data_IF_879655079215
#
_entry.id   IF_879655079215
#
_cell.length_a   1.000
_cell.length_b   1.000
_cell.length_c   1.000
_cell.angle_alpha   90.00
_cell.angle_beta   90.00
_cell.angle_gamma   90.00
#
_symmetry.space_group_name_H-M   'P 1'
#
loop_
_entity.id
_entity.type
_entity.pdbx_description
1 polymer ?
#
# COMPACT_ATOMS: atom_id res chain seq x y z
N UNK A 1 46.24 6.86 3.94
CA UNK A 1 45.32 7.07 5.89
C UNK A 1 44.74 5.92 5.85
N UNK A 2 45.69 4.77 6.17
CA UNK A 2 44.95 3.77 7.16
C UNK A 2 43.60 3.96 7.59
N UNK A 3 42.79 2.91 7.76
CA UNK A 3 41.62 2.20 8.36
C UNK A 3 41.16 2.66 9.52
N UNK A 4 39.87 2.60 9.61
CA UNK A 4 39.27 2.54 10.83
C UNK A 4 37.93 1.13 10.11
N UNK A 5 38.41 -0.25 10.03
CA UNK A 5 37.50 -1.22 10.37
C UNK A 5 37.64 -1.30 11.94
N UNK A 6 36.45 -0.58 11.92
CA UNK A 6 35.99 -1.11 13.48
C UNK A 6 35.02 -2.31 14.13
N UNK A 7 36.21 -3.37 14.24
CA UNK A 7 35.47 -4.59 14.57
C UNK A 7 34.16 -4.42 15.32
N UNK A 8 33.21 -4.50 15.25
CA UNK A 8 31.70 -5.24 16.16
C UNK A 8 32.36 -6.10 17.03
N UNK A 9 32.52 -5.78 18.27
CA UNK A 9 32.64 -7.28 19.16
C UNK A 9 31.40 -7.83 19.10
N UNK A 10 31.55 -8.98 18.48
CA UNK A 10 30.32 -10.30 17.97
C UNK A 10 29.92 -10.73 19.65
N UNK A 11 29.21 -10.17 20.59
CA UNK A 11 28.52 -10.94 21.61
C UNK A 11 28.66 -12.48 21.41
N UNK A 12 29.14 -13.39 21.81
CA UNK A 12 29.13 -14.91 21.66
C UNK A 12 28.11 -15.36 22.36
N UNK A 13 27.03 -15.93 21.43
CA UNK A 13 25.61 -16.25 22.04
C UNK A 13 25.92 -17.24 23.13
N UNK A 14 25.37 -17.02 24.32
CA UNK A 14 25.61 -17.81 26.02
C UNK A 14 25.90 -18.83 25.89
N UNK A 15 25.09 -19.88 25.08
CA UNK A 15 25.20 -20.94 24.73
C UNK A 15 26.77 -21.53 24.06
N UNK A 16 27.20 -21.12 23.08
CA UNK A 16 28.80 -20.78 22.61
C UNK A 16 29.87 -20.99 23.81
N UNK A 17 29.23 -20.21 25.02
CA UNK A 17 30.27 -19.45 25.93
C UNK A 17 30.26 -20.64 27.17
N UNK A 18 28.85 -21.54 27.37
CA UNK A 18 28.68 -22.36 28.03
C UNK A 18 29.37 -23.78 27.83
N UNK A 19 28.99 -24.16 26.22
CA UNK A 19 30.06 -25.02 25.42
C UNK A 19 31.39 -24.79 25.65
N UNK A 20 32.45 -24.21 25.40
CA UNK A 20 33.75 -23.85 25.71
C UNK A 20 33.95 -24.36 26.85
N UNK A 21 32.64 -24.03 27.94
CA UNK A 21 33.18 -24.21 29.66
C UNK A 21 33.02 -25.33 29.75
N UNK A 22 31.97 -26.09 29.32
CA UNK A 22 31.83 -27.80 29.35
C UNK A 22 32.94 -28.02 28.45
N UNK A 23 33.72 -27.76 27.89
CA UNK A 23 34.55 -29.14 26.90
C UNK A 23 35.79 -28.57 27.36
N UNK A 24 36.37 -27.68 28.09
CA UNK A 24 37.30 -27.47 28.91
C UNK A 24 37.33 -28.42 29.99
N UNK A 25 36.46 -28.72 30.63
CA UNK A 25 36.28 -29.72 31.64
C UNK A 25 36.60 -31.02 31.24
N UNK A 26 36.41 -31.43 30.07
CA UNK A 26 36.54 -32.66 29.45
C UNK A 26 35.83 -33.85 29.80
N UNK A 27 34.35 -33.86 30.36
CA UNK A 27 33.73 -34.61 30.73
C UNK A 27 32.13 -34.02 30.30
N UNK A 28 31.52 -34.08 29.29
CA UNK A 28 30.26 -33.49 28.48
C UNK A 28 29.84 -34.55 28.56
N UNK A 29 28.58 -34.69 29.71
CA UNK A 29 27.40 -35.64 29.88
C UNK A 29 26.34 -35.23 28.79
N UNK A 30 25.88 -36.10 27.97
CA UNK A 30 24.90 -35.97 26.93
C UNK A 30 23.42 -35.30 27.63
N UNK A 31 23.36 -36.02 28.95
CA UNK A 31 21.97 -35.87 29.39
C UNK A 31 21.98 -34.18 30.04
N UNK A 32 23.26 -33.73 30.54
CA UNK A 32 23.31 -32.51 31.09
C UNK A 32 23.58 -31.05 29.26
N UNK A 33 24.26 -31.81 28.60
CA UNK A 33 23.60 -31.08 26.89
C UNK A 33 22.47 -30.88 26.40
N UNK A 34 21.61 -31.91 26.56
CA UNK A 34 19.85 -31.85 26.09
C UNK A 34 19.70 -30.64 27.37
N UNK A 35 19.79 -30.57 28.92
CA UNK A 35 19.43 -29.48 29.42
C UNK A 35 19.73 -28.44 29.15
N UNK A 36 20.74 -28.18 28.77
CA UNK A 36 21.75 -26.88 28.45
C UNK A 36 20.64 -26.22 26.95
N UNK A 37 20.55 -27.23 25.92
CA UNK A 37 19.85 -26.78 24.64
C UNK A 37 18.38 -26.31 25.38
N UNK A 38 17.82 -27.11 25.94
CA UNK A 38 16.60 -26.68 26.65
C UNK A 38 16.27 -25.61 26.82
N UNK A 39 17.58 -25.18 28.05
CA UNK A 39 17.58 -24.13 28.66
C UNK A 39 17.96 -22.51 27.86
N UNK A 40 18.51 -23.00 26.36
CA UNK A 40 18.44 -22.12 25.88
C UNK A 40 17.77 -21.67 24.49
N UNK A 41 17.13 -22.74 24.33
CA UNK A 41 15.47 -23.05 23.62
C UNK A 41 14.47 -21.50 24.30
N UNK A 42 14.59 -22.46 25.58
CA UNK A 42 13.88 -21.77 26.03
C UNK A 42 14.12 -20.07 26.80
N UNK A 43 15.60 -19.60 26.53
CA UNK A 43 16.23 -18.41 26.59
C UNK A 43 15.54 -17.73 25.43
N UNK A 44 15.83 -18.05 24.48
CA UNK A 44 15.58 -17.67 22.74
C UNK A 44 14.72 -17.54 22.57
N UNK A 45 13.37 -18.07 23.15
CA UNK A 45 11.86 -17.65 22.95
C UNK A 45 11.66 -17.01 24.07
N UNK A 46 12.03 -16.60 24.91
CA UNK A 46 11.62 -15.64 25.74
C UNK A 46 12.42 -14.46 24.90
N UNK A 47 13.71 -14.17 25.12
CA UNK A 47 14.68 -12.92 23.70
C UNK A 47 13.20 -12.84 22.48
N UNK A 48 12.91 -13.12 21.55
CA UNK A 48 12.14 -13.29 20.24
C UNK A 48 10.53 -12.81 21.64
N UNK A 49 9.78 -13.13 22.42
CA UNK A 49 9.12 -12.59 23.01
C UNK A 49 9.15 -11.37 23.47
N UNK A 50 10.41 -11.20 24.37
CA UNK A 50 10.51 -9.70 24.44
C UNK A 50 10.51 -8.49 23.55
N UNK A 51 11.26 -9.22 22.11
CA UNK A 51 11.67 -8.19 21.10
C UNK A 51 10.37 -8.08 20.32
N UNK A 52 9.48 -9.17 20.29
CA UNK A 52 7.76 -8.75 19.74
C UNK A 52 7.41 -8.02 20.86
N UNK A 53 7.10 -7.73 21.80
CA UNK A 53 6.24 -6.68 22.42
C UNK A 53 6.75 -5.51 22.56
N UNK A 54 8.35 -5.09 22.12
CA UNK A 54 9.16 -4.29 21.53
C UNK A 54 8.81 -3.85 20.40
N UNK A 55 8.91 -4.43 19.38
CA UNK A 55 8.26 -3.91 17.86
C UNK A 55 6.75 -3.89 18.03
N UNK A 56 6.18 -4.24 18.97
CA UNK A 56 4.27 -4.12 18.99
C UNK A 56 4.44 -2.66 19.72
N UNK A 57 5.32 -2.15 20.76
CA UNK A 57 4.80 -0.95 21.46
C UNK A 57 5.62 -0.05 20.34
N UNK A 58 6.36 0.04 19.48
CA UNK A 58 6.77 0.53 18.44
C UNK A 58 6.15 1.18 17.52
N UNK A 59 5.67 -0.29 17.04
CA UNK A 59 4.45 -0.21 16.14
C UNK A 59 2.93 1.16 16.32
N UNK A 60 2.85 0.89 17.67
CA UNK A 60 1.53 1.85 18.34
C UNK A 60 1.96 3.05 18.78
N UNK A 61 2.97 3.03 18.46
CA UNK A 61 3.36 4.91 19.16
C UNK A 61 3.20 5.64 18.32
N UNK A 62 3.36 5.27 16.66
CA UNK A 62 2.88 5.98 15.41
C UNK A 62 1.57 4.58 15.34
N UNK A 63 0.53 4.64 15.21
CA UNK A 63 -0.29 3.85 14.62
C UNK A 63 -1.24 4.35 13.32
N UNK A 64 -0.87 3.15 12.23
CA UNK A 64 -1.14 4.25 11.13
C UNK A 64 -2.87 4.67 10.86
N UNK A 65 -3.27 5.33 10.28
CA UNK A 65 -4.95 5.59 10.45
C UNK A 65 -5.87 4.79 9.18
N UNK A 66 -6.43 3.84 9.66
CA UNK A 66 -7.40 3.18 8.67
C UNK A 66 -9.40 4.03 8.22
N UNK A 67 -8.87 4.61 7.49
CA UNK A 67 -10.22 5.40 6.71
C UNK A 67 -11.12 3.80 6.11
N UNK A 68 -12.41 4.67 6.14
CA UNK A 68 -13.44 3.80 5.61
C UNK A 68 -13.48 4.32 4.29
N UNK A 69 -13.16 3.52 2.60
CA UNK A 69 -12.77 3.48 1.51
C UNK A 69 -14.15 3.03 0.54
N UNK A 70 -14.95 2.47 1.22
CA UNK A 70 -16.35 1.72 0.56
C UNK A 70 -17.79 2.05 1.07
N UNK A 71 -18.63 2.47 -0.25
CA UNK A 71 -19.69 2.61 0.64
C UNK A 71 -20.51 1.26 0.22
N UNK A 72 -20.98 0.83 0.81
CA UNK A 72 -21.92 -0.34 0.34
C UNK A 72 -23.89 0.25 0.64
N UNK A 73 -24.77 0.16 -0.57
CA UNK A 73 -25.75 0.84 -0.35
C UNK A 73 -26.45 -0.29 -1.47
N UNK A 74 -27.52 -0.59 -0.95
CA UNK A 74 -28.37 -2.12 -1.41
C UNK A 74 -29.80 -1.88 -0.97
N UNK A 75 -30.93 -1.52 -2.35
CA UNK A 75 -31.87 -1.72 -1.17
C UNK A 75 -32.76 -3.38 -1.63
N UNK A 76 -33.21 -3.74 -0.74
CA UNK A 76 -34.06 -5.23 -0.33
C UNK A 76 -35.71 -4.84 0.21
N UNK A 77 -36.70 -5.68 0.15
CA UNK A 77 -37.94 -5.74 0.16
C UNK A 77 -38.13 -5.55 1.91
N UNK A 78 -37.34 -4.99 2.65
CA UNK A 78 -36.91 -4.81 3.84
C UNK A 78 -36.32 -3.53 3.90
N UNK A 79 -35.82 -2.89 3.46
CA UNK A 79 -35.63 -1.37 3.44
C UNK A 79 -34.01 -1.27 3.03
N UNK A 80 -33.46 -0.12 2.44
CA UNK A 80 -32.40 0.64 2.14
C UNK A 80 -31.54 0.17 3.26
N UNK A 81 -29.94 -0.63 3.11
CA UNK A 81 -29.24 -0.79 3.80
C UNK A 81 -28.16 0.25 3.13
N UNK A 82 -27.51 1.54 3.99
CA UNK A 82 -26.38 2.37 3.41
C UNK A 82 -25.01 2.00 4.68
N UNK A 83 -24.06 1.70 4.19
CA UNK A 83 -23.04 2.24 5.29
C UNK A 83 -21.34 2.14 4.74
N UNK A 84 -20.82 2.63 5.57
CA UNK A 84 -19.16 2.82 5.04
C UNK A 84 -18.63 1.75 5.69
N UNK A 85 -17.33 1.49 5.05
CA UNK A 85 -16.60 0.12 6.00
C UNK A 85 -15.21 0.84 5.38
N UNK A 86 -14.40 0.36 5.65
CA UNK A 86 -12.81 -0.16 5.85
C UNK A 86 -12.82 -1.28 4.29
N UNK A 87 -12.22 -1.90 3.35
CA UNK A 87 -12.09 -2.82 3.00
C UNK A 87 -11.00 -3.65 3.31
N UNK A 88 -10.49 -4.90 2.78
CA UNK A 88 -9.70 -5.62 3.49
C UNK A 88 -8.14 -5.32 2.61
N UNK A 89 -8.63 -5.25 1.59
CA UNK A 89 -7.19 -4.55 1.05
C UNK A 89 -6.64 -3.55 1.65
N UNK A 90 -7.28 -2.32 1.84
CA UNK A 90 -6.66 -1.00 2.41
C UNK A 90 -6.43 -1.23 3.81
N UNK A 91 -7.17 -2.37 4.82
CA UNK A 91 -6.63 -2.31 6.12
C UNK A 91 -5.70 -3.37 6.07
N UNK A 92 -5.17 -4.25 4.92
CA UNK A 92 -4.09 -5.50 4.94
C UNK A 92 -2.90 -3.95 4.44
N UNK A 93 -2.87 -3.22 3.54
CA UNK A 93 -1.94 -2.51 3.30
C UNK A 93 -1.35 -1.49 3.97
N UNK A 94 -2.40 -1.09 4.40
CA UNK A 94 -1.84 -0.07 5.55
C UNK A 94 -0.97 -0.92 7.07
N UNK A 95 -1.65 -2.00 7.56
CA UNK A 95 -1.15 -2.57 8.60
C UNK A 95 0.14 -2.70 8.42
N UNK A 96 0.23 -3.65 6.78
CA UNK A 96 1.28 -4.74 6.84
C UNK A 96 2.60 -3.86 6.54
N UNK A 97 2.30 -2.94 6.15
CA UNK A 97 3.08 -1.43 5.42
C UNK A 97 3.92 -1.88 6.93
N UNK A 98 3.01 -1.45 7.70
CA UNK A 98 3.53 -0.45 8.98
C UNK A 98 3.86 -1.28 10.14
N UNK A 99 3.64 -2.69 10.37
CA UNK A 99 3.77 -3.57 10.75
C UNK A 99 5.27 -4.35 10.41
N UNK A 100 5.98 -4.33 9.08
CA UNK A 100 6.85 -4.62 8.30
C UNK A 100 8.33 -3.75 8.65
N UNK A 101 7.58 -2.44 9.19
CA UNK A 101 9.02 -1.14 9.56
C UNK A 101 9.32 -1.80 10.73
N UNK A 102 9.05 -2.78 11.76
CA UNK A 102 9.10 -3.16 12.63
C UNK A 102 9.25 -4.72 12.70
N UNK A 103 9.45 -5.19 11.58
CA UNK A 103 10.27 -6.68 11.76
C UNK A 103 8.70 -8.16 11.74
N UNK A 104 7.67 -6.98 11.76
CA UNK A 104 6.42 -8.19 12.24
C UNK A 104 5.81 -8.33 10.89
N UNK A 105 5.28 -9.78 10.63
CA UNK A 105 4.76 -10.14 9.34
C UNK A 105 2.64 -10.58 10.03
N UNK A 106 1.97 -10.17 9.25
CA UNK A 106 0.81 -10.85 9.40
C UNK A 106 0.36 -11.86 8.57
N UNK A 107 -0.18 -13.05 8.86
CA UNK A 107 -0.38 -14.11 8.15
C UNK A 107 -1.94 -14.49 8.30
N UNK A 108 -2.80 -15.29 7.32
CA UNK A 108 -4.05 -16.25 8.19
C UNK A 108 -4.19 -17.66 8.13
N UNK A 109 -4.81 -18.08 8.75
CA UNK A 109 -5.38 -19.93 8.43
C UNK A 109 -6.65 -19.87 8.86
N UNK A 110 -7.29 -20.35 7.49
CA UNK A 110 -8.58 -20.47 7.52
C UNK A 110 -8.98 -21.99 7.35
N UNK A 111 -9.95 -22.15 8.42
CA UNK A 111 -10.78 -23.49 8.51
C UNK A 111 -12.25 -23.53 8.38
N UNK A 112 -12.91 -24.51 8.00
CA UNK A 112 -14.16 -24.57 7.66
C UNK A 112 -14.72 -25.91 8.77
N UNK A 113 -15.12 -25.76 10.06
CA UNK A 113 -15.39 -26.48 10.96
C UNK A 113 -16.60 -26.52 11.50
N UNK A 114 -17.65 -26.49 11.21
CA UNK A 114 -18.86 -26.40 12.11
C UNK A 114 -19.23 -24.55 11.36
N UNK A 115 -18.70 -24.19 10.66
CA UNK A 115 -18.12 -22.43 10.52
C UNK A 115 -17.01 -22.03 9.15
N UNK A 116 -17.76 -20.71 9.47
CA UNK A 116 -15.87 -20.06 8.84
C UNK A 116 -15.13 -19.93 9.77
N UNK A 117 -14.05 -20.26 9.49
CA UNK A 117 -13.00 -20.35 11.01
C UNK A 117 -11.85 -19.15 10.60
N UNK A 118 -11.09 -18.03 11.43
CA UNK A 118 -10.70 -17.57 10.41
C UNK A 118 -9.56 -17.45 12.09
N UNK A 119 -8.01 -17.67 11.63
CA UNK A 119 -7.14 -17.20 12.72
C UNK A 119 -5.80 -16.36 12.08
N UNK A 120 -6.02 -14.69 12.65
CA UNK A 120 -4.73 -14.31 12.34
C UNK A 120 -3.46 -14.31 13.21
N UNK A 121 -2.82 -14.40 12.40
CA UNK A 121 -0.76 -14.50 13.44
C UNK A 121 0.00 -13.64 12.79
N UNK A 122 0.27 -12.90 13.79
CA UNK A 122 1.40 -11.52 13.33
C UNK A 122 2.95 -12.49 14.28
N UNK A 123 4.05 -12.45 13.26
CA UNK A 123 5.03 -13.44 13.61
C UNK A 123 6.38 -12.55 13.78
N UNK A 124 6.94 -11.75 15.11
CA UNK A 124 7.88 -11.65 14.80
C UNK A 124 9.23 -11.99 14.18
N UNK A 125 10.49 -11.55 13.17
CA UNK A 125 11.30 -11.81 12.88
C UNK A 125 12.30 -13.24 13.33
N UNK A 126 12.12 -12.65 15.14
CA UNK A 126 13.04 -13.50 16.05
C UNK A 126 12.42 -14.85 16.48
N UNK A 127 10.77 -15.08 15.58
CA UNK A 127 9.99 -16.57 15.30
C UNK A 127 9.22 -16.66 16.37
N UNK A 128 8.89 -15.36 17.49
CA UNK A 128 7.66 -15.43 18.43
C UNK A 128 6.30 -14.95 17.67
N UNK A 129 5.36 -15.55 18.06
CA UNK A 129 3.76 -15.10 17.29
C UNK A 129 2.57 -14.94 18.46
N UNK A 130 1.72 -14.24 18.19
CA UNK A 130 0.91 -14.11 18.57
C UNK A 130 -0.48 -14.31 17.26
N UNK A 131 -1.51 -14.86 18.26
CA UNK A 131 -2.67 -15.18 17.03
C UNK A 131 -3.82 -14.86 17.60
N UNK A 132 -4.99 -14.34 17.08
CA UNK A 132 -6.44 -14.44 17.09
C UNK A 132 -7.45 -15.55 16.29
N UNK A 133 -8.09 -15.56 17.26
CA UNK A 133 -9.20 -16.83 16.16
C UNK A 133 -10.56 -15.90 16.06
N UNK A 134 -11.70 -15.86 15.05
CA UNK A 134 -12.44 -15.55 14.94
C UNK A 134 -13.54 -16.79 14.20
N UNK A 135 -14.94 -16.45 14.51
CA UNK A 135 -15.76 -17.87 13.72
C UNK A 135 -17.21 -17.56 13.50
N UNK A 136 -17.13 -17.54 12.08
CA UNK A 136 -18.99 -17.20 11.84
C UNK A 136 -19.89 -18.14 10.84
N UNK A 137 -20.76 -18.13 10.91
CA UNK A 137 -21.50 -18.77 9.69
C UNK A 137 -21.23 -18.60 8.20
N UNK A 138 -21.27 -18.57 7.18
CA UNK A 138 -21.58 -18.18 5.75
C UNK A 138 -22.02 -17.21 5.88
N UNK A 139 -22.11 -15.55 5.23
CA UNK A 139 -23.07 -14.58 4.79
C UNK A 139 -23.66 -15.07 3.81
N UNK A 140 -25.06 -15.33 4.40
CA UNK A 140 -26.58 -15.79 2.73
C UNK A 140 -26.86 -14.58 2.48
N UNK A 141 -26.03 -13.58 3.15
CA UNK A 141 -27.65 -12.06 2.41
C UNK A 141 -26.81 -11.74 1.25
N UNK A 142 -27.64 -11.01 0.73
CA UNK A 142 -27.62 -10.33 -1.15
C UNK A 142 -27.99 -11.16 -2.26
N UNK A 143 -28.27 -12.58 -2.29
CA UNK A 143 -28.47 -13.87 -2.82
C UNK A 143 -27.52 -14.41 -2.87
N UNK A 144 -26.06 -14.17 -2.23
CA UNK A 144 -24.78 -15.33 -2.61
C UNK A 144 -25.18 -16.58 -2.63
N UNK A 145 -24.67 -17.25 -3.61
CA UNK A 145 -24.76 -18.56 -3.71
C UNK A 145 -23.65 -19.37 -2.63
N UNK A 146 -23.38 -20.64 -2.10
CA UNK A 146 -23.10 -21.19 -0.71
C UNK A 146 -21.07 -20.75 -1.39
N UNK A 147 -20.52 -20.81 -2.30
CA UNK A 147 -19.50 -20.42 -2.42
C UNK A 147 -18.86 -18.93 -1.96
N UNK A 148 -20.30 -17.90 -2.47
CA UNK A 148 -19.85 -16.27 -1.94
C UNK A 148 -19.76 -16.24 -0.54
N UNK A 149 -20.99 -16.67 -0.54
CA UNK A 149 -21.29 -16.71 1.23
C UNK A 149 -20.03 -16.76 2.08
N UNK A 150 -19.33 -17.93 2.02
CA UNK A 150 -18.45 -18.40 2.63
C UNK A 150 -16.81 -17.25 2.46
N UNK A 151 -16.73 -17.55 1.06
CA UNK A 151 -15.99 -16.06 0.50
C UNK A 151 -15.70 -14.98 1.27
N UNK A 152 -16.94 -14.15 1.78
CA UNK A 152 -17.49 -12.92 1.92
C UNK A 152 -17.45 -13.43 3.92
N UNK A 153 -17.46 -14.18 4.23
CA UNK A 153 -17.58 -14.32 5.55
C UNK A 153 -15.53 -14.64 5.84
N UNK A 154 -14.91 -15.16 5.14
CA UNK A 154 -13.15 -15.15 5.40
C UNK A 154 -12.62 -13.44 5.07
N UNK A 155 -12.86 -13.05 4.27
CA UNK A 155 -12.37 -12.09 3.65
C UNK A 155 -13.41 -10.72 5.17
N UNK A 156 -14.20 -11.05 5.89
CA UNK A 156 -14.75 -10.31 7.08
C UNK A 156 -13.86 -10.42 8.28
N UNK A 157 -13.80 -12.24 8.49
CA UNK A 157 -13.45 -12.48 9.62
C UNK A 157 -11.55 -12.08 9.69
N UNK A 158 -11.06 -12.36 8.39
CA UNK A 158 -9.55 -11.43 7.94
C UNK A 158 -9.33 -10.11 8.22
N UNK A 159 -10.33 -9.08 8.04
CA UNK A 159 -10.04 -8.04 8.78
C UNK A 159 -10.35 -7.77 9.87
N UNK A 160 -11.47 -8.57 10.86
CA UNK A 160 -11.38 -8.34 12.12
C UNK A 160 -10.39 -8.79 12.84
N UNK A 161 -9.96 -9.96 12.29
CA UNK A 161 -8.87 -10.53 13.72
C UNK A 161 -7.78 -10.32 13.13
N UNK A 162 -7.64 -8.84 11.93
CA UNK A 162 -6.32 -8.42 11.74
C UNK A 162 -6.37 -6.83 12.74
N UNK A 163 -7.37 -6.38 12.94
CA UNK A 163 -7.37 -5.01 13.76
C UNK A 163 -7.85 -5.62 15.19
N UNK A 164 -8.46 -6.67 15.62
CA UNK A 164 -8.21 -7.09 16.94
C UNK A 164 -6.53 -7.17 17.51
N UNK A 165 -5.65 -8.20 16.27
CA UNK A 165 -4.68 -8.56 16.55
C UNK A 165 -3.91 -7.56 16.95
N UNK A 166 -3.74 -6.49 16.56
CA UNK A 166 -2.97 -4.87 16.11
C UNK A 166 -3.68 -3.76 17.60
N UNK A 167 -4.87 -4.30 17.13
CA UNK A 167 -5.80 -3.48 18.56
C UNK A 167 -5.94 -2.10 18.15
N UNK A 168 -6.08 -2.29 16.82
CA UNK A 168 -6.60 -0.98 16.00
C UNK A 168 -8.00 -1.06 15.63
N UNK A 169 -8.72 0.40 15.08
CA UNK A 169 -9.64 0.38 14.51
C UNK A 169 -10.36 1.38 13.13
N UNK A 170 -11.19 0.85 12.94
CA UNK A 170 -11.40 2.13 11.21
C UNK A 170 -11.96 3.36 11.93
N UNK A 171 -11.19 4.63 10.86
CA UNK A 171 -11.71 5.95 11.80
C UNK A 171 -13.59 5.99 11.33
N UNK A 172 -14.23 6.56 12.04
CA UNK A 172 -15.61 6.94 11.17
C UNK A 172 -16.07 8.00 10.54
N UNK A 173 -16.09 7.69 9.23
CA UNK A 173 -16.69 8.64 8.44
C UNK A 173 -17.45 9.56 9.23
N UNK A 174 -17.50 10.12 10.13
CA UNK A 174 -18.76 10.96 10.48
C UNK A 174 -19.67 12.12 9.45
N UNK A 175 -20.90 11.30 9.65
CA UNK A 175 -21.80 11.76 9.28
C UNK A 175 -23.44 11.27 9.63
N UNK A 176 -23.15 10.98 11.23
CA UNK A 176 -24.63 10.98 11.87
C UNK A 176 -24.54 11.55 13.31
N UNK A 177 -23.41 12.46 13.35
CA UNK A 177 -24.08 13.16 14.41
C UNK A 177 -24.84 14.23 15.01
N UNK A 178 -26.16 13.83 14.35
CA UNK A 178 -27.47 14.71 15.18
C UNK A 178 -27.05 14.63 16.75
N UNK A 179 -26.90 15.51 17.37
CA UNK A 179 -27.28 16.31 18.88
C UNK A 179 -26.08 15.88 19.66
N UNK A 180 -25.07 16.04 19.70
CA UNK A 180 -24.49 17.02 20.97
C UNK A 180 -23.51 18.29 20.72
N UNK A 181 -23.81 18.94 21.31
CA UNK A 181 -22.54 20.34 21.24
C UNK A 181 -21.21 19.84 21.72
N UNK A 182 -20.49 19.46 20.73
CA UNK A 182 -19.08 19.51 21.03
C UNK A 182 -18.38 20.57 20.40
N UNK A 183 -18.30 21.53 20.82
CA UNK A 183 -17.17 23.01 21.03
C UNK A 183 -15.82 22.91 21.17
N UNK A 184 -15.38 22.32 20.38
CA UNK A 184 -14.19 22.29 19.86
C UNK A 184 -13.07 21.47 19.13
N UNK A 185 -13.34 21.76 17.74
CA UNK A 185 -12.66 21.54 16.62
C UNK A 185 -12.90 22.65 15.10
N UNK A 186 -12.50 23.34 14.33
CA UNK A 186 -12.95 23.64 13.49
C UNK A 186 -12.54 22.13 12.36
N UNK A 187 -13.98 22.06 11.95
CA UNK A 187 -13.98 20.88 10.90
C UNK A 187 -13.29 22.17 9.84
N UNK A 188 -12.54 21.66 9.00
CA UNK A 188 -11.67 22.43 8.00
C UNK A 188 -12.17 22.28 6.82
N UNK A 189 -13.35 23.33 6.52
CA UNK A 189 -13.90 23.10 5.22
C UNK A 189 -13.11 22.89 3.86
N UNK A 190 -13.55 22.02 2.94
CA UNK A 190 -12.96 22.15 1.71
C UNK A 190 -13.11 24.10 1.49
N UNK A 191 -11.98 24.42 0.39
CA UNK A 191 -12.66 25.84 -0.36
C UNK A 191 -13.53 25.30 -1.27
N UNK A 192 -14.11 26.59 -0.93
CA UNK A 192 -15.38 26.70 -2.29
C UNK A 192 -14.65 27.03 -3.50
N UNK A 193 -15.77 27.63 -4.37
CA UNK A 193 -15.26 28.04 -5.97
C UNK A 193 -14.02 29.49 -6.05
N UNK A 194 -14.64 30.57 -5.00
CA UNK A 194 -13.98 31.38 -5.17
C UNK A 194 -12.74 31.34 -4.38
N UNK A 195 -12.70 30.76 -3.06
CA UNK A 195 -11.51 30.62 -2.23
C UNK A 195 -10.10 29.73 -3.57
N UNK A 196 -10.79 28.64 -3.74
CA UNK A 196 -10.29 27.85 -4.43
C UNK A 196 -9.57 29.01 -5.70
N UNK A 197 -10.26 29.31 -6.82
CA UNK A 197 -9.51 30.30 -7.72
C UNK A 197 -8.46 31.85 -6.86
N UNK A 198 -8.96 31.84 -5.58
CA UNK A 198 -7.88 32.94 -4.77
C UNK A 198 -6.50 32.07 -4.89
N UNK A 199 -7.08 30.96 -4.29
CA UNK A 199 -5.51 30.41 -3.89
C UNK A 199 -4.69 29.30 -5.12
N UNK A 200 -5.51 29.30 -6.64
CA UNK A 200 -4.86 29.54 -7.70
C UNK A 200 -3.87 30.68 -8.52
N UNK A 201 -4.68 31.67 -8.03
CA UNK A 201 -4.27 32.74 -8.08
C UNK A 201 -2.59 33.51 -7.42
N UNK A 202 -2.74 32.58 -6.07
CA UNK A 202 -1.23 32.75 -5.42
C UNK A 202 -0.52 31.75 -5.87
N UNK A 203 -1.25 30.70 -6.03
CA UNK A 203 -0.17 30.15 -6.87
C UNK A 203 0.92 30.00 -8.10
N UNK A 204 0.11 30.92 -8.95
CA UNK A 204 1.02 31.32 -10.19
C UNK A 204 1.88 32.66 -9.70
N UNK A 205 1.42 33.73 -8.48
CA UNK A 205 2.23 34.66 -8.26
C UNK A 205 3.13 34.38 -6.88
N UNK A 206 3.48 33.28 -6.94
CA UNK A 206 4.47 33.00 -6.51
C UNK A 206 5.76 32.17 -7.21
N UNK A 207 6.85 32.58 -6.60
CA UNK A 207 7.79 32.24 -7.69
C UNK A 207 8.70 30.48 -7.88
N UNK A 208 8.48 30.75 -9.18
CA UNK A 208 8.16 28.80 -10.02
C UNK A 208 9.50 28.79 -9.92
N UNK A 209 9.81 27.62 -9.91
CA UNK A 209 11.61 26.68 -9.55
C UNK A 209 11.77 25.50 -10.67
N UNK A 210 12.75 25.70 -11.19
CA UNK A 210 12.63 24.28 -12.29
C UNK A 210 12.35 23.27 -11.85
N UNK A 211 11.77 21.88 -12.57
CA UNK A 211 11.45 21.42 -12.26
C UNK A 211 10.35 20.78 -11.14
N UNK A 212 9.80 21.61 -10.34
CA UNK A 212 8.88 21.69 -9.27
C UNK A 212 7.74 23.06 -9.66
N UNK A 213 7.11 22.56 -9.31
CA UNK A 213 5.48 22.97 -9.08
C UNK A 213 5.01 23.34 -8.23
N UNK A 214 4.29 24.29 -7.80
CA UNK A 214 3.42 25.05 -6.80
C UNK A 214 2.06 24.21 -6.45
N UNK A 215 2.11 23.35 -5.62
CA UNK A 215 0.75 22.53 -5.11
C UNK A 215 -0.15 23.59 -4.44
N UNK A 216 -1.53 23.86 -5.31
CA UNK A 216 -2.64 24.16 -4.31
C UNK A 216 -3.26 24.10 -3.24
N UNK A 217 -2.96 22.76 -2.99
CA UNK A 217 -3.61 21.90 -1.88
C UNK A 217 -2.84 22.23 -0.73
N UNK A 218 -1.37 22.57 -0.98
CA UNK A 218 -0.78 22.46 0.09
C UNK A 218 -0.64 23.94 0.86
N UNK A 219 -0.32 24.90 -0.26
CA UNK A 219 -0.82 26.17 -0.28
C UNK A 219 -1.93 26.34 0.64
N UNK A 220 -2.96 26.03 0.20
CA UNK A 220 -4.27 26.32 0.85
C UNK A 220 -4.39 25.58 2.42
N UNK A 221 -3.45 24.57 2.27
CA UNK A 221 -3.49 24.00 3.82
C UNK A 221 -2.74 25.44 4.89
N UNK A 222 -1.57 25.35 4.00
CA UNK A 222 -0.51 26.23 5.12
C UNK A 222 -1.36 27.67 5.58
N UNK A 223 -2.40 28.32 4.26
CA UNK A 223 -2.92 29.67 4.50
C UNK A 223 -3.95 29.16 5.33
N UNK A 224 -4.97 27.95 5.77
CA UNK A 224 -5.85 27.62 6.44
C UNK A 224 -5.10 27.76 8.04
N UNK A 225 -4.36 27.07 7.81
CA UNK A 225 -3.20 26.92 8.90
C UNK A 225 -2.87 27.96 10.00
N UNK A 226 -2.88 29.06 9.25
CA UNK A 226 -2.03 30.46 9.89
C UNK A 226 -3.36 31.44 10.06
N UNK A 227 -4.70 31.04 9.53
CA UNK A 227 -5.26 32.30 9.68
C UNK A 227 -7.08 31.44 9.94
N UNK A 228 -7.24 29.96 10.54
CA UNK A 228 -8.21 29.37 10.39
C UNK A 228 -9.12 29.85 9.18
N UNK A 229 -9.12 30.26 8.00
CA UNK A 229 -9.45 30.57 6.75
C UNK A 229 -9.02 30.74 5.72
N UNK A 230 -9.37 29.94 4.63
CA UNK A 230 -8.84 30.86 3.06
C UNK A 230 -9.02 32.19 2.79
N UNK A 231 -8.18 32.45 1.90
CA UNK A 231 -8.06 33.51 1.38
C UNK A 231 -9.56 33.76 0.37
N UNK A 232 -10.50 35.04 0.48
CA UNK A 232 -11.06 34.52 -0.61
C UNK A 232 -11.40 36.27 -0.87
N UNK A 233 -10.57 36.61 -1.39
CA UNK A 233 -10.44 37.78 -2.33
C UNK A 233 -9.21 37.86 -2.46
N UNK A 234 -9.25 38.71 -4.27
CA UNK A 234 -8.04 39.29 -5.43
C UNK A 234 -7.10 39.58 -4.25
N UNK A 235 -7.44 40.77 -3.58
CA UNK A 235 -7.13 41.43 -2.73
C UNK A 235 -5.96 40.82 -1.77
N UNK A 236 -5.88 39.52 -1.29
CA UNK A 236 -5.18 38.97 -0.78
C UNK A 236 -4.16 38.35 -1.77
N UNK A 237 -3.83 38.44 -2.83
CA UNK A 237 -3.12 37.62 -3.69
C UNK A 237 -1.78 38.62 -3.07
N UNK A 238 -1.64 39.72 -3.42
CA UNK A 238 0.02 40.81 -3.30
C UNK A 238 0.40 39.94 -1.64
N UNK A 239 -0.45 40.29 -0.65
CA UNK A 239 -0.26 40.27 0.58
C UNK A 239 0.13 38.93 1.07
N UNK A 240 -0.86 38.30 0.80
CA UNK A 240 -0.30 36.69 0.92
C UNK A 240 1.20 36.08 0.16
N UNK A 241 1.64 36.38 -1.11
CA UNK A 241 2.80 36.59 -1.35
C UNK A 241 4.01 36.66 -1.24
N UNK A 242 4.05 38.24 -0.54
CA UNK A 242 4.46 39.15 -0.08
C UNK A 242 4.81 38.25 1.65
N UNK A 243 3.70 37.49 2.41
CA UNK A 243 4.27 36.65 3.48
C UNK A 243 4.64 35.60 3.28
N UNK A 244 4.57 35.14 2.15
CA UNK A 244 5.52 33.85 1.69
C UNK A 244 6.93 33.76 1.48
N UNK A 245 7.40 34.84 0.59
CA UNK A 245 8.46 35.75 0.20
C UNK A 245 9.33 36.01 2.11
N UNK A 246 8.44 36.51 3.07
CA UNK A 246 9.22 36.60 4.49
C UNK A 246 8.93 35.84 5.42
N UNK A 247 8.47 34.40 4.94
CA UNK A 247 8.30 33.03 5.63
C UNK A 247 8.31 31.74 4.39
N UNK A 248 9.62 31.42 3.99
CA UNK A 248 9.83 30.70 2.66
C UNK A 248 9.44 29.32 3.39
N UNK A 249 8.49 28.62 2.95
CA UNK A 249 8.05 27.29 2.71
C UNK A 249 7.96 25.97 2.25
N UNK A 250 9.59 25.69 1.82
CA UNK A 250 10.03 24.73 0.51
C UNK A 250 8.89 23.53 0.61
N UNK A 251 8.33 23.13 1.24
CA UNK A 251 6.59 22.03 0.81
C UNK A 251 5.92 22.58 -0.10
N UNK A 252 6.15 23.95 -0.43
CA UNK A 252 4.77 24.08 -1.20
C UNK A 252 5.38 23.95 -2.82
N UNK A 253 6.56 23.29 -2.95
CA UNK A 253 7.61 22.71 -4.18
C UNK A 253 7.44 21.59 -4.21
N UNK A 254 6.28 21.02 -5.24
CA UNK A 254 6.43 19.53 -5.16
C UNK A 254 7.11 19.02 -6.41
N UNK A 255 8.05 18.03 -6.51
CA UNK A 255 8.70 17.86 -7.84
C UNK A 255 7.64 17.13 -9.09
N UNK A 256 7.59 17.90 -10.08
CA UNK A 256 6.68 17.68 -11.16
C UNK A 256 6.24 16.61 -11.95
N UNK A 257 5.90 15.42 -11.36
CA UNK A 257 6.05 14.34 -12.06
C UNK A 257 5.18 14.15 -13.13
N UNK A 258 4.05 15.10 -13.71
CA UNK A 258 3.24 15.70 -14.55
C UNK A 258 3.72 14.57 -16.10
N UNK A 259 2.93 13.81 -16.95
CA UNK A 259 3.46 13.43 -17.99
C UNK A 259 3.37 14.59 -19.23
N UNK A 260 3.40 14.94 -19.73
CA UNK A 260 3.55 15.66 -21.36
C UNK A 260 2.02 15.93 -21.50
N UNK A 261 1.35 15.38 -21.53
CA UNK A 261 -0.21 15.25 -21.89
C UNK A 261 -1.19 15.89 -20.66
N UNK A 262 -0.91 15.39 -19.38
CA UNK A 262 -1.13 16.29 -18.21
C UNK A 262 -1.00 17.64 -17.84
N UNK A 263 0.20 18.03 -18.64
CA UNK A 263 0.81 19.59 -18.37
C UNK A 263 0.08 20.42 -19.76
N UNK A 264 -0.01 19.65 -20.85
CA UNK A 264 -0.75 20.83 -22.11
C UNK A 264 -2.13 20.60 -22.02
N UNK A 265 -2.86 19.66 -21.08
CA UNK A 265 -4.43 19.82 -20.45
C UNK A 265 -4.53 20.83 -18.84
N UNK A 266 -3.63 20.67 -18.35
CA UNK A 266 -3.59 21.72 -17.35
C UNK A 266 -4.65 20.60 -16.12
N UNK A 267 -3.98 19.28 -16.13
CA UNK A 267 -4.88 18.20 -15.37
C UNK A 267 -3.52 18.18 -14.30
N UNK A 268 -4.72 17.77 -12.74
CA UNK A 268 -4.22 17.53 -11.70
C UNK A 268 -3.25 16.08 -12.36
N UNK A 269 -1.97 15.84 -12.02
CA UNK A 269 -1.73 14.71 -12.00
C UNK A 269 -1.55 12.99 -11.19
N UNK A 270 -1.86 12.11 -11.13
CA UNK A 270 -2.07 11.36 -10.33
C UNK A 270 -0.66 10.57 -9.72
N UNK A 271 -0.76 9.71 -8.82
CA UNK A 271 0.36 9.40 -8.30
C UNK A 271 0.92 8.00 -9.17
N UNK A 272 -0.04 8.33 -9.97
CA UNK A 272 0.71 6.64 -11.33
C UNK A 272 1.22 7.41 -12.48
N UNK A 273 1.46 9.21 -12.35
CA UNK A 273 2.01 9.94 -13.08
C UNK A 273 3.20 9.60 -13.35
N UNK A 274 3.81 9.35 -14.85
CA UNK A 274 5.24 8.73 -15.01
C UNK A 274 5.55 10.21 -15.62
N UNK A 275 6.55 10.84 -16.09
CA UNK A 275 7.16 11.93 -16.86
C UNK A 275 7.31 11.03 -18.07
N UNK A 276 6.93 11.45 -19.37
CA UNK A 276 7.23 10.49 -20.62
C UNK A 276 8.44 10.82 -20.82
N UNK A 277 9.62 11.60 -20.55
CA UNK A 277 10.91 11.44 -20.60
C UNK A 277 11.30 10.11 -19.63
N UNK A 278 10.25 9.69 -18.47
CA UNK A 278 10.90 8.51 -17.83
C UNK A 278 10.62 7.00 -18.63
N UNK A 279 9.60 7.68 -19.28
CA UNK A 279 8.82 6.05 -19.88
C UNK A 279 9.38 6.08 -21.39
N UNK A 280 10.00 7.10 -21.77
CA UNK A 280 11.28 7.17 -22.97
C UNK A 280 12.65 6.72 -22.81
N UNK A 281 13.15 6.64 -21.54
CA UNK A 281 14.04 6.26 -20.95
C UNK A 281 13.94 5.33 -20.62
N UNK A 282 12.81 4.78 -20.00
CA UNK A 282 12.62 3.26 -19.68
C UNK A 282 12.44 2.42 -21.25
N UNK A 283 12.07 2.83 -22.03
CA UNK A 283 11.87 2.51 -23.51
C UNK A 283 13.27 2.23 -24.28
N UNK A 284 14.50 3.62 -24.42
CA UNK A 284 15.33 3.06 -24.70
C UNK A 284 16.34 2.19 -23.87
N UNK A 285 15.72 2.01 -22.38
CA UNK A 285 16.49 0.82 -22.04
C UNK A 285 16.36 -0.56 -22.60
N UNK A 286 15.23 -0.76 -22.80
CA UNK A 286 14.18 -2.09 -22.99
C UNK A 286 14.97 -2.03 -24.42
N UNK A 287 14.87 -1.87 -25.35
CA UNK A 287 15.73 -1.79 -26.53
C UNK A 287 17.47 -1.90 -26.65
N UNK A 288 17.94 -1.12 -25.74
CA UNK A 288 19.12 -1.44 -25.14
C UNK A 288 19.42 -2.92 -24.49
N UNK A 289 18.51 -3.51 -24.10
CA UNK A 289 18.43 -4.20 -23.46
C UNK A 289 17.98 -5.62 -23.80
N UNK A 290 16.95 -5.39 -24.64
CA UNK A 290 16.40 -6.54 -25.29
C UNK A 290 16.20 -6.84 -26.67
N UNK A 291 16.86 -5.64 -27.43
CA UNK A 291 16.30 -5.07 -28.65
C UNK A 291 15.14 -4.87 -29.42
N UNK A 292 15.24 -4.72 -30.55
CA UNK A 292 13.98 -4.15 -31.38
C UNK A 292 13.18 -5.50 -31.33
N UNK A 293 11.86 -5.83 -30.64
CA UNK A 293 10.98 -6.56 -31.45
C UNK A 293 10.45 -6.46 -32.83
N UNK A 294 11.06 -6.92 -33.54
CA UNK A 294 10.76 -7.05 -34.83
C UNK A 294 9.48 -8.60 -34.82
N UNK A 295 8.80 -8.39 -34.49
CA UNK A 295 7.07 -9.06 -34.46
C UNK A 295 6.87 -9.16 -35.65
N UNK A 296 6.95 -9.47 -36.93
CA UNK A 296 7.26 -10.11 -38.27
C UNK A 296 5.79 -11.17 -37.57
N UNK A 297 4.15 -10.76 -38.18
CA UNK A 297 3.09 -11.71 -37.72
C UNK A 297 3.87 -13.07 -38.64
N UNK A 298 3.43 -14.15 -38.26
CA UNK A 298 3.56 -15.35 -39.01
C UNK A 298 2.76 -15.53 -40.05
N UNK A 299 1.57 -15.25 -40.19
CA UNK A 299 0.60 -15.40 -41.15
C UNK A 299 0.35 -13.95 -42.15
N UNK A 300 -0.09 -13.63 -43.30
CA UNK A 300 -0.51 -13.00 -44.40
C UNK A 300 -1.46 -13.16 -44.91
N UNK A 301 -2.93 -12.67 -44.35
CA UNK A 301 -4.14 -13.62 -45.72
C UNK A 301 -4.21 -12.43 -46.75
N UNK A 302 -3.87 -13.18 -47.74
CA UNK A 302 -3.94 -12.91 -49.61
C UNK A 302 -5.20 -12.25 -50.02
N UNK A 303 -6.25 -12.59 -48.95
CA UNK A 303 -7.76 -11.87 -49.14
C UNK A 303 -8.10 -10.71 -48.50
N UNK A 304 -7.11 -10.53 -47.24
CA UNK A 304 -7.81 -9.11 -46.38
C UNK A 304 -6.33 -8.49 -46.18
N UNK A 305 -4.95 -8.73 -46.49
CA UNK A 305 -4.05 -8.40 -45.82
C UNK A 305 -3.81 -8.07 -44.68
N UNK A 306 -4.75 -8.86 -43.91
CA UNK A 306 -4.11 -9.01 -42.34
C UNK A 306 -3.26 -10.25 -41.97
N UNK A 307 -2.59 -9.46 -41.58
CA UNK A 307 -1.58 -9.84 -40.59
C UNK A 307 -1.51 -10.19 -39.08
N UNK A 308 -1.18 -11.59 -38.99
CA UNK A 308 -1.70 -12.63 -37.90
C UNK A 308 -0.64 -13.55 -37.17
N UNK A 309 -0.78 -13.99 -35.87
CA UNK A 309 0.28 -15.14 -35.41
C UNK A 309 -0.68 -16.59 -35.34
N UNK A 310 -1.68 -16.38 -34.78
CA UNK A 310 -2.56 -17.72 -34.93
C UNK A 310 -4.15 -17.44 -36.02
N UNK A 311 -4.03 -18.78 -36.72
CA UNK A 311 -5.38 -18.63 -36.87
C UNK A 311 -6.56 -19.12 -35.94
N UNK A 312 -7.74 -18.91 -36.79
CA UNK A 312 -8.77 -19.29 -36.18
C UNK A 312 -9.28 -21.03 -35.72
N UNK A 313 -9.87 -21.35 -35.23
CA UNK A 313 -9.99 -22.94 -34.30
C UNK A 313 -10.33 -23.62 -35.66
N UNK A 314 -10.13 -22.53 -36.98
CA UNK A 314 -10.81 -24.10 -38.19
C UNK A 314 -9.44 -23.52 -39.22
N UNK A 315 -8.28 -23.38 -38.51
CA UNK A 315 -6.56 -22.78 -39.40
C UNK A 315 -7.20 -21.49 -40.55
N UNK A 316 -8.05 -20.65 -40.37
CA UNK A 316 -8.19 -19.69 -41.29
C UNK A 316 -7.64 -18.38 -41.03
N UNK A 317 -7.64 -17.16 -41.69
CA UNK A 317 -7.38 -15.88 -41.13
C UNK A 317 -8.77 -15.84 -40.18
N UNK A 318 -8.76 -15.14 -38.78
CA UNK A 318 -9.28 -14.68 -37.80
C UNK A 318 -10.24 -13.52 -38.50
N UNK A 319 -9.72 -12.67 -39.34
CA UNK A 319 -10.70 -11.67 -40.00
C UNK A 319 -11.49 -11.81 -40.84
N UNK A 320 -11.36 -12.50 -42.11
CA UNK A 320 -12.11 -12.65 -42.79
C UNK A 320 -12.10 -13.81 -43.58
N UNK A 321 -12.10 -15.18 -42.13
CA UNK A 321 -12.38 -16.17 -42.78
C UNK A 321 -11.52 -17.29 -43.69
N UNK A 322 -11.03 -17.01 -44.88
CA UNK A 322 -10.23 -17.21 -45.96
C UNK A 322 -9.10 -18.15 -45.22
N UNK A 323 -9.24 -19.57 -45.70
CA UNK A 323 -7.66 -19.90 -45.78
C UNK A 323 -6.91 -19.68 -46.47
N UNK A 324 -7.56 -18.99 -47.27
CA UNK A 324 -5.56 -18.48 -48.22
C UNK A 324 -4.99 -17.41 -47.66
N UNK A 325 -3.71 -17.90 -47.12
CA UNK A 325 -2.71 -17.28 -46.32
C UNK A 325 -1.34 -17.77 -46.61
N UNK A 326 -0.10 -16.75 -46.29
CA UNK A 326 0.91 -17.24 -46.96
C UNK A 326 1.63 -17.11 -45.18
N UNK A 327 2.26 -18.12 -44.77
CA UNK A 327 2.87 -18.80 -44.07
C UNK A 327 4.45 -18.09 -44.19
N UNK A 328 4.83 -17.08 -43.25
CA UNK A 328 6.11 -16.72 -43.86
C UNK A 328 7.35 -17.01 -42.59
N UNK A 329 7.01 -18.15 -42.16
CA UNK A 329 7.74 -18.31 -41.19
C UNK A 329 8.32 -20.15 -41.40
N UNK A 330 7.53 -20.66 -42.85
CA UNK A 330 8.56 -22.17 -43.37
C UNK A 330 8.71 -22.06 -44.56
N UNK A 331 8.80 -20.94 -44.96
CA UNK A 331 10.03 -20.72 -46.77
C UNK A 331 11.88 -21.28 -46.55
N UNK A 332 12.19 -21.24 -45.81
CA UNK A 332 13.56 -21.75 -45.31
C UNK A 332 13.68 -23.17 -45.09
N UNK A 333 13.32 -24.02 -45.44
CA UNK A 333 13.68 -25.35 -45.61
C UNK A 333 14.66 -25.83 -46.80
#
# INVERSE_FOLDING_TARGET
>A
MEEKNEIQKTEEAPLMRIITLASADGNIDADKLMKLLEVNERYEANEAKKAYVIAMAEFKKNPPEIIKDRNVNYSTSKGTTNYNHATLANVTSTINTALSGHGLTASWITAQENGVKVTCKITHILGHSEETTLTAAPDTSGGKNAIQAIGSTVTYLQRYTLLALTGLATTEQDDDGAASEDKTKPKVHKPDEKEQMVIEAICDALPQQEGKRVDPIVVGAILYGSKSRYPNSPDHVEKVVKWFADNPRPQIYVDDKRSDFEKDNDLDGDDDSVPDEALRQAEETAKEKFGTEQKESRYTCNRCNHEYDTPNKHGNCPKCFSDDAVDRQGQDA
#
